data_IF_374110635924
#
_entry.id   IF_374110635924
#
_cell.length_a   1.000
_cell.length_b   1.000
_cell.length_c   1.000
_cell.angle_alpha   90.00
_cell.angle_beta   90.00
_cell.angle_gamma   90.00
#
_symmetry.space_group_name_H-M   'P 1'
#
loop_
_entity.id
_entity.type
_entity.pdbx_description
1 polymer ?
#
# COMPACT_ATOMS: atom_id res chain seq x y z
N UNK A 1 -26.89 -25.43 -18.09
CA UNK A 1 -27.36 -24.67 -17.83
C UNK A 1 -26.18 -23.86 -17.36
N UNK A 2 -25.74 -22.68 -17.97
CA UNK A 2 -24.01 -22.48 -17.78
C UNK A 2 -24.46 -21.42 -16.28
N UNK A 3 -23.94 -21.84 -15.38
CA UNK A 3 -23.48 -21.75 -13.88
C UNK A 3 -22.09 -20.44 -14.32
N UNK A 4 -22.22 -19.74 -13.09
CA UNK A 4 -21.25 -18.64 -12.56
C UNK A 4 -19.80 -19.21 -12.75
N UNK A 5 -20.23 -20.39 -11.95
CA UNK A 5 -19.24 -21.01 -11.43
C UNK A 5 -18.72 -21.94 -12.33
N UNK A 6 -18.86 -21.98 -13.69
CA UNK A 6 -18.67 -22.47 -15.03
C UNK A 6 -18.23 -21.58 -16.07
N UNK A 7 -17.90 -20.62 -15.54
CA UNK A 7 -17.62 -19.13 -16.31
C UNK A 7 -16.09 -19.36 -16.61
N UNK A 8 -15.74 -19.25 -17.91
CA UNK A 8 -14.35 -19.49 -18.56
C UNK A 8 -13.30 -18.83 -19.08
N UNK A 9 -12.63 -17.98 -18.15
CA UNK A 9 -11.38 -17.60 -18.37
C UNK A 9 -10.90 -17.67 -19.69
N UNK A 10 -10.85 -15.95 -20.90
CA UNK A 10 -10.12 -16.62 -21.58
C UNK A 10 -8.81 -16.94 -21.79
N UNK A 11 -8.00 -18.16 -22.27
CA UNK A 11 -6.79 -18.41 -22.31
C UNK A 11 -6.38 -19.02 -20.80
N UNK A 12 -6.99 -18.89 -19.69
CA UNK A 12 -6.98 -19.44 -18.06
C UNK A 12 -7.29 -20.23 -17.82
N UNK A 13 -8.81 -20.32 -18.04
CA UNK A 13 -9.33 -21.58 -17.62
C UNK A 13 -10.50 -21.19 -17.16
N UNK A 14 -11.08 -22.17 -16.21
CA UNK A 14 -12.20 -21.95 -15.18
C UNK A 14 -12.05 -21.25 -13.87
N UNK A 15 -13.14 -20.17 -14.10
CA UNK A 15 -13.23 -19.18 -12.81
C UNK A 15 -12.38 -19.43 -11.89
N UNK A 16 -13.27 -20.24 -10.92
CA UNK A 16 -12.80 -21.12 -10.08
C UNK A 16 -11.29 -21.70 -9.74
N UNK A 17 -11.00 -22.22 -10.57
CA UNK A 17 -9.77 -22.64 -10.60
C UNK A 17 -8.36 -21.08 -10.74
N UNK A 18 -8.84 -20.00 -11.61
CA UNK A 18 -7.84 -18.98 -11.76
C UNK A 18 -8.07 -18.03 -10.56
N UNK A 19 -9.10 -17.98 -10.18
CA UNK A 19 -9.42 -17.42 -8.70
C UNK A 19 -8.45 -18.32 -7.24
N UNK A 20 -8.48 -19.59 -7.60
CA UNK A 20 -7.56 -20.10 -6.30
C UNK A 20 -6.05 -19.90 -6.83
N UNK A 21 -5.75 -19.98 -8.26
CA UNK A 21 -4.31 -18.95 -8.82
C UNK A 21 -4.02 -17.91 -8.39
N UNK A 22 -5.25 -16.77 -8.63
CA UNK A 22 -4.77 -15.59 -8.00
C UNK A 22 -4.25 -15.63 -6.79
N UNK A 23 -4.98 -16.34 -5.72
CA UNK A 23 -5.06 -16.60 -4.65
C UNK A 23 -3.62 -17.18 -3.93
N UNK A 24 -3.16 -17.47 -4.37
CA UNK A 24 -1.49 -18.53 -4.72
C UNK A 24 -0.73 -17.16 -5.06
N UNK A 25 -0.92 -16.49 -6.16
CA UNK A 25 0.29 -15.59 -6.57
C UNK A 25 -0.04 -14.14 -5.90
N UNK A 26 -1.10 -14.34 -5.35
CA UNK A 26 -1.17 -13.15 -4.25
C UNK A 26 0.07 -13.20 -3.32
N UNK A 27 -0.71 -14.39 -2.35
CA UNK A 27 0.53 -15.18 -1.81
C UNK A 27 1.55 -15.00 -1.43
N UNK A 28 2.42 -15.43 -2.49
CA UNK A 28 3.66 -15.60 -3.06
C UNK A 28 4.55 -14.13 -3.26
N UNK A 29 3.27 -13.09 -3.00
CA UNK A 29 4.47 -11.78 -3.91
C UNK A 29 5.07 -11.23 -2.42
N UNK A 30 6.27 -10.92 -2.59
CA UNK A 30 7.23 -10.18 -1.30
C UNK A 30 6.61 -8.99 -1.15
N UNK A 31 6.22 -7.86 -1.94
CA UNK A 31 5.46 -6.86 -1.51
C UNK A 31 4.34 -6.68 -2.15
N UNK A 32 3.34 -6.05 -1.65
CA UNK A 32 1.95 -5.57 -2.21
C UNK A 32 1.15 -6.73 -2.07
N UNK A 33 1.75 -7.85 -1.41
CA UNK A 33 0.30 -8.80 -0.70
C UNK A 33 -0.48 -8.63 0.07
N UNK A 34 -0.29 -7.53 0.55
CA UNK A 34 -2.09 -7.10 1.38
C UNK A 34 -2.74 -6.33 0.16
N UNK A 35 -2.50 -6.04 -0.45
CA UNK A 35 -3.28 -5.12 -1.60
C UNK A 35 -3.98 -6.00 -3.02
N UNK A 36 -2.93 -7.47 -2.93
CA UNK A 36 -3.32 -8.34 -4.30
C UNK A 36 -4.45 -9.53 -2.94
N UNK A 37 -4.12 -9.17 -1.53
CA UNK A 37 -4.86 -10.63 -1.39
C UNK A 37 -6.38 -9.60 -1.16
N UNK A 38 -6.17 -8.52 -1.17
CA UNK A 38 -7.42 -7.63 -0.41
C UNK A 38 -8.21 -7.34 -2.09
N UNK A 39 -7.66 -8.03 -3.16
CA UNK A 39 -8.32 -7.54 -4.34
C UNK A 39 -8.69 -8.80 -4.85
N UNK A 40 -8.14 -10.14 -4.61
CA UNK A 40 -8.66 -11.15 -4.83
C UNK A 40 -9.87 -11.44 -3.92
N UNK A 41 -9.51 -11.11 -2.61
CA UNK A 41 -10.60 -11.30 -1.53
C UNK A 41 -12.02 -10.72 -2.22
N UNK A 42 -12.21 -9.13 -3.25
CA UNK A 42 -13.05 -8.45 -3.62
C UNK A 42 -13.83 -9.30 -4.86
N UNK A 43 -12.80 -9.85 -5.64
CA UNK A 43 -13.07 -10.61 -7.04
C UNK A 43 -14.26 -11.85 -6.36
N UNK A 44 -13.86 -12.38 -5.13
CA UNK A 44 -14.72 -13.67 -4.33
C UNK A 44 -15.51 -12.97 -4.18
N UNK A 45 -15.81 -12.30 -3.68
CA UNK A 45 -17.34 -11.50 -3.09
C UNK A 45 -18.24 -11.14 -4.00
N UNK A 46 -17.72 -10.62 -5.26
CA UNK A 46 -18.32 -10.33 -6.68
C UNK A 46 -19.11 -12.10 -7.25
N UNK A 47 -17.96 -12.86 -6.93
CA UNK A 47 -18.18 -14.30 -7.84
C UNK A 47 -19.52 -14.67 -6.74
N UNK A 48 -19.37 -14.83 -5.45
CA UNK A 48 -20.39 -15.28 -4.24
C UNK A 48 -21.85 -14.62 -4.40
N UNK A 49 -21.34 -13.24 -4.78
CA UNK A 49 -22.84 -12.23 -5.46
C UNK A 49 -23.22 -12.49 -6.48
N UNK A 50 -23.09 -13.05 -7.60
CA UNK A 50 -23.48 -13.51 -8.52
C UNK A 50 -23.80 -14.98 -8.79
N UNK A 51 -23.01 -15.86 -7.64
CA UNK A 51 -23.95 -17.48 -7.16
C UNK A 51 -25.25 -17.17 -6.60
N UNK A 52 -25.36 -15.92 -5.77
CA UNK A 52 -26.42 -15.84 -4.84
C UNK A 52 -27.56 -15.56 -5.92
N UNK A 53 -27.34 -14.48 -6.87
CA UNK A 53 -28.65 -14.22 -7.57
C UNK A 53 -28.61 -14.89 -9.04
N UNK A 54 -28.09 -16.69 -8.83
CA UNK A 54 -28.10 -17.36 -9.96
C UNK A 54 -29.24 -17.92 -10.03
N UNK A 55 -30.01 -17.90 -8.76
CA UNK A 55 -31.82 -18.39 -8.48
C UNK A 55 -32.58 -17.56 -9.14
N UNK A 56 -32.43 -15.79 -8.92
CA UNK A 56 -32.97 -15.32 -9.47
C UNK A 56 -33.19 -15.22 -11.31
N UNK A 57 -32.02 -15.44 -11.62
CA UNK A 57 -31.56 -15.25 -13.16
C UNK A 57 -30.43 -14.80 -13.29
N UNK A 58 -29.55 -15.48 -14.47
CA UNK A 58 -28.55 -14.70 -14.57
C UNK A 58 -28.08 -13.40 -14.39
N UNK A 59 -27.27 -12.53 -14.31
CA UNK A 59 -26.97 -11.18 -14.54
C UNK A 59 -26.56 -10.99 -15.79
N UNK A 60 -26.55 -9.94 -16.10
CA UNK A 60 -26.15 -9.19 -17.64
C UNK A 60 -25.05 -9.57 -18.07
N UNK A 61 -24.87 -9.73 -19.21
CA UNK A 61 -24.13 -10.25 -20.11
C UNK A 61 -22.65 -9.30 -19.95
N UNK A 62 -23.13 -7.74 -19.93
CA UNK A 62 -22.18 -6.97 -20.39
C UNK A 62 -21.45 -7.20 -18.50
N UNK A 63 -22.23 -7.10 -17.70
CA UNK A 63 -21.43 -7.02 -15.98
C UNK A 63 -20.33 -8.37 -16.25
N UNK A 64 -20.61 -9.62 -16.95
CA UNK A 64 -20.49 -10.65 -16.45
C UNK A 64 -18.79 -10.54 -17.48
N UNK A 65 -18.72 -10.21 -18.83
CA UNK A 65 -17.72 -9.46 -19.63
C UNK A 65 -16.93 -8.54 -18.95
N UNK A 66 -17.41 -7.33 -17.90
CA UNK A 66 -16.70 -6.64 -17.13
C UNK A 66 -16.20 -7.21 -16.30
N UNK A 67 -16.71 -8.26 -15.01
CA UNK A 67 -16.08 -9.03 -14.68
C UNK A 67 -14.83 -9.69 -15.43
N UNK A 68 -14.79 -10.51 -15.97
CA UNK A 68 -14.18 -11.88 -16.70
C UNK A 68 -12.86 -10.53 -17.12
N UNK A 69 -13.12 -9.39 -17.16
CA UNK A 69 -12.27 -8.76 -18.30
C UNK A 69 -10.99 -7.95 -16.90
N UNK A 70 -11.76 -8.01 -15.91
CA UNK A 70 -10.95 -7.80 -14.48
C UNK A 70 -10.18 -8.68 -14.06
N UNK A 71 -10.87 -10.08 -14.12
CA UNK A 71 -10.16 -11.46 -13.68
C UNK A 71 -9.11 -11.59 -14.65
N UNK A 72 -8.91 -11.68 -16.02
CA UNK A 72 -7.82 -11.49 -16.90
C UNK A 72 -6.81 -10.53 -16.91
N UNK A 73 -6.96 -8.90 -16.84
CA UNK A 73 -6.19 -8.24 -16.16
C UNK A 73 -5.20 -8.30 -15.07
N UNK A 74 -6.06 -8.78 -14.10
CA UNK A 74 -5.25 -8.93 -12.39
C UNK A 74 -4.51 -10.39 -12.49
N UNK A 75 -5.21 -11.45 -13.11
CA UNK A 75 -4.08 -12.67 -13.56
C UNK A 75 -2.69 -12.42 -14.41
N UNK A 76 -3.04 -11.45 -15.20
CA UNK A 76 -1.96 -10.88 -16.63
C UNK A 76 -1.39 -10.25 -15.64
N UNK A 77 -1.39 -9.46 -14.62
CA UNK A 77 -0.93 -7.99 -13.46
C UNK A 77 0.30 -9.20 -12.55
N UNK A 78 -0.81 -10.26 -11.85
CA UNK A 78 0.10 -10.77 -11.20
C UNK A 78 1.36 -12.05 -11.67
N UNK A 79 1.08 -12.10 -12.75
CA UNK A 79 2.11 -13.13 -13.82
C UNK A 79 3.36 -12.65 -14.52
N UNK A 80 3.05 -11.29 -14.75
CA UNK A 80 4.15 -10.17 -14.89
C UNK A 80 4.67 -9.60 -13.72
N UNK A 81 4.72 -9.68 -12.88
CA UNK A 81 5.26 -9.50 -11.48
C UNK A 81 5.62 -10.00 -10.11
N UNK A 82 4.96 -11.29 -10.88
CA UNK A 82 5.82 -12.65 -9.76
C UNK A 82 6.74 -12.79 -9.57
N UNK A 83 7.71 -12.77 -8.55
CA UNK A 83 8.92 -12.67 -8.18
C UNK A 83 9.83 -11.31 -8.04
N UNK A 84 8.91 -10.20 -8.56
CA UNK A 84 9.10 -8.93 -8.35
C UNK A 84 8.79 -7.95 -7.27
N UNK A 85 9.57 -7.08 -7.47
CA UNK A 85 9.12 -5.69 -6.56
C UNK A 85 8.00 -5.27 -6.84
N UNK A 86 7.38 -4.44 -6.23
CA UNK A 86 6.00 -4.27 -6.75
C UNK A 86 5.58 -2.43 -6.94
N UNK A 87 6.11 -1.93 -8.11
CA UNK A 87 6.18 -0.48 -8.44
C UNK A 87 5.10 0.58 -7.82
N UNK A 88 5.34 1.71 -7.20
CA UNK A 88 3.90 2.44 -7.36
C UNK A 88 2.77 2.86 -8.17
N UNK A 89 3.79 2.92 -9.97
CA UNK A 89 3.08 2.70 -10.88
C UNK A 89 2.09 1.11 -10.96
N UNK A 90 2.53 0.18 -10.43
CA UNK A 90 1.56 -0.58 -10.84
C UNK A 90 0.61 -0.82 -9.62
N UNK A 91 0.73 0.01 -8.52
CA UNK A 91 -0.45 0.03 -7.41
C UNK A 91 -1.38 0.51 -8.28
N UNK A 92 -1.31 1.94 -8.52
CA UNK A 92 -2.27 2.76 -9.66
C UNK A 92 -2.43 2.39 -11.18
N UNK A 93 -2.21 1.20 -11.52
CA UNK A 93 -2.67 0.53 -12.35
C UNK A 93 -3.58 -0.68 -12.07
N UNK A 94 -3.55 -0.95 -10.95
CA UNK A 94 -3.97 -2.08 -10.26
C UNK A 94 -5.17 -1.05 -9.89
N UNK A 95 -5.74 -0.05 -8.99
CA UNK A 95 -6.34 0.95 -8.96
C UNK A 95 -8.02 1.22 -10.09
N UNK A 96 -7.04 1.38 -11.21
CA UNK A 96 -7.84 1.51 -11.97
C UNK A 96 -8.02 0.31 -12.97
N UNK A 97 -7.54 -0.79 -13.09
CA UNK A 97 -8.00 -1.78 -13.22
C UNK A 97 -9.64 -2.28 -12.31
N UNK A 98 -9.39 -1.92 -11.22
CA UNK A 98 -10.49 -2.44 -10.30
C UNK A 98 -11.36 -0.80 -9.73
N UNK A 99 -11.30 0.16 -10.18
CA UNK A 99 -12.43 1.18 -10.58
C UNK A 99 -13.74 1.35 -11.04
N UNK A 100 -13.20 0.00 -11.90
CA UNK A 100 -14.77 -0.42 -13.20
C UNK A 100 -15.09 -1.18 -12.68
N UNK A 101 -15.52 -1.96 -11.28
CA UNK A 101 -15.79 -3.17 -11.09
C UNK A 101 -16.44 -2.90 -9.09
N UNK A 102 -15.40 -2.25 -8.63
CA UNK A 102 -16.20 -2.51 -7.11
C UNK A 102 -16.96 -1.22 -6.47
N UNK A 103 -18.43 -0.94 -6.82
CA UNK A 103 -19.15 0.12 -6.38
C UNK A 103 -18.87 0.27 -4.64
N UNK A 104 -18.72 1.13 -4.39
CA UNK A 104 -18.70 1.83 -2.77
C UNK A 104 -16.68 1.45 -2.50
N UNK A 105 -16.19 1.07 -3.58
CA UNK A 105 -14.17 1.43 -3.25
C UNK A 105 -13.88 2.97 -2.49
N UNK A 106 -14.53 3.89 -3.17
CA UNK A 106 -14.32 5.05 -3.14
C UNK A 106 -14.49 5.82 -1.47
N UNK A 107 -15.87 5.11 -1.26
CA UNK A 107 -16.04 5.57 -0.08
C UNK A 107 -15.81 4.60 1.10
N UNK A 108 -15.44 3.53 0.92
CA UNK A 108 -14.04 2.68 2.30
C UNK A 108 -13.10 3.47 1.64
N UNK A 109 -12.93 3.79 0.46
CA UNK A 109 -11.46 4.72 0.80
C UNK A 109 -11.54 5.67 1.65
N UNK A 110 -12.50 6.64 1.13
CA UNK A 110 -12.45 7.58 1.55
C UNK A 110 -12.95 7.48 3.58
N UNK A 111 -13.58 6.23 3.78
CA UNK A 111 -13.64 5.67 5.05
C UNK A 111 -12.40 6.03 5.67
N UNK A 112 -11.46 4.68 5.13
CA UNK A 112 -10.10 4.49 5.88
C UNK A 112 -9.33 5.30 5.82
N UNK A 113 -9.37 6.04 5.15
CA UNK A 113 -8.34 7.56 5.25
C UNK A 113 -8.88 8.76 5.95
N UNK A 114 -10.20 8.94 6.44
CA UNK A 114 -11.07 9.26 7.57
C UNK A 114 -10.48 8.57 8.84
N UNK A 115 -11.18 6.94 8.86
CA UNK A 115 -9.92 6.73 10.70
C UNK A 115 -9.13 6.33 10.31
N UNK A 116 -8.56 6.25 9.29
CA UNK A 116 -6.84 6.57 9.47
C UNK A 116 -6.24 7.45 10.17
N UNK A 117 -6.62 8.55 9.58
CA UNK A 117 -6.61 10.43 9.80
C UNK A 117 -6.59 10.13 11.56
N UNK A 118 -8.45 9.88 11.91
CA UNK A 118 -8.73 9.98 13.13
C UNK A 118 -8.13 9.47 14.31
N UNK A 119 -7.26 7.89 13.99
CA UNK A 119 -6.26 7.03 14.90
C UNK A 119 -5.42 7.78 15.15
N UNK A 120 -4.87 8.58 13.91
CA UNK A 120 -3.36 9.15 14.16
C UNK A 120 -3.08 10.60 14.82
N UNK A 121 -4.02 11.25 14.72
CA UNK A 121 -4.88 12.84 15.87
C UNK A 121 -5.32 12.11 17.13
N UNK A 122 -5.62 10.80 17.11
CA UNK A 122 -5.52 10.70 18.58
C UNK A 122 -4.59 10.04 19.27
N UNK A 123 -3.61 9.53 18.05
CA UNK A 123 -2.48 9.30 19.08
C UNK A 123 -1.14 9.49 18.84
N UNK A 124 -1.54 10.87 18.03
CA UNK A 124 -0.69 12.22 18.30
C UNK A 124 -0.74 13.00 19.22
N UNK A 125 -2.15 12.86 20.17
CA UNK A 125 -2.36 13.70 21.39
C UNK A 125 -2.49 12.83 22.76
N UNK A 126 -2.11 11.38 22.43
CA UNK A 126 -1.43 10.77 23.65
C UNK A 126 0.08 10.28 23.49
N UNK A 127 0.62 11.48 24.63
CA UNK A 127 2.15 11.38 24.91
C UNK A 127 2.70 9.98 24.80
N UNK A 128 1.83 9.27 25.65
CA UNK A 128 2.08 7.91 26.25
C UNK A 128 2.33 6.72 24.76
N UNK A 129 1.28 6.92 24.10
CA UNK A 129 1.09 6.24 22.45
C UNK A 129 2.58 6.93 21.69
N UNK A 130 2.73 8.00 21.84
CA UNK A 130 3.52 8.53 20.55
C UNK A 130 4.75 7.90 21.26
N UNK A 131 5.39 7.90 22.36
CA UNK A 131 6.55 7.35 23.24
C UNK A 131 6.61 5.97 23.27
N UNK A 132 5.91 5.55 22.99
CA UNK A 132 5.80 3.75 22.46
C UNK A 132 5.94 3.42 21.67
N UNK A 133 6.14 4.07 20.39
CA UNK A 133 6.30 3.44 19.13
C UNK A 133 7.53 4.24 18.87
N UNK A 134 8.43 5.43 19.60
CA UNK A 134 9.48 5.73 19.57
C UNK A 134 10.20 5.68 20.79
N UNK A 135 11.14 4.28 20.99
CA UNK A 135 11.49 3.83 22.47
C UNK A 135 12.81 3.84 22.25
N UNK A 136 13.72 3.85 21.18
CA UNK A 136 14.68 3.94 20.91
C UNK A 136 15.32 4.90 20.20
N UNK A 137 16.33 5.60 20.87
CA UNK A 137 17.20 6.86 20.67
C UNK A 137 17.36 7.05 18.79
N UNK A 138 18.15 6.09 18.17
CA UNK A 138 17.67 6.17 16.50
C UNK A 138 16.28 6.25 16.01
N UNK A 139 15.28 5.97 16.59
CA UNK A 139 13.92 6.22 16.01
C UNK A 139 13.55 7.25 16.41
N UNK A 140 13.62 7.89 17.18
CA UNK A 140 13.74 9.06 18.23
C UNK A 140 13.90 10.04 17.04
N UNK A 141 15.51 9.76 16.73
CA UNK A 141 15.68 10.78 15.82
C UNK A 141 15.51 10.82 14.36
N UNK A 142 14.84 9.75 13.78
CA UNK A 142 14.27 9.46 13.02
C UNK A 142 13.36 9.70 12.03
N UNK A 143 12.08 9.72 13.81
CA UNK A 143 10.97 10.37 13.41
C UNK A 143 10.57 11.82 13.89
N UNK A 144 11.43 12.42 14.66
CA UNK A 144 12.11 13.72 14.79
C UNK A 144 12.32 14.60 13.54
N UNK A 145 13.15 13.89 12.35
CA UNK A 145 14.00 14.50 11.34
C UNK A 145 12.98 14.30 10.51
N UNK A 146 12.39 13.38 10.56
CA UNK A 146 10.72 13.15 9.57
C UNK A 146 9.82 14.40 9.64
N UNK A 147 9.42 14.27 11.11
CA UNK A 147 8.30 15.05 11.41
C UNK A 147 8.64 16.84 11.36
N UNK A 148 9.86 17.31 11.61
CA UNK A 148 10.48 18.50 11.26
C UNK A 148 10.15 18.78 9.32
N UNK A 149 10.87 17.45 8.38
CA UNK A 149 10.55 17.64 7.25
C UNK A 149 8.99 18.03 6.49
N UNK A 150 8.24 17.42 7.34
CA UNK A 150 7.36 17.21 6.86
C UNK A 150 6.42 18.88 7.53
N UNK A 151 6.86 19.44 8.57
CA UNK A 151 6.02 20.59 9.10
C UNK A 151 6.81 21.94 8.26
N UNK A 152 8.64 21.42 8.46
CA UNK A 152 9.13 22.79 7.62
C UNK A 152 9.16 22.90 5.73
N UNK A 153 9.43 22.04 5.24
CA UNK A 153 9.56 21.78 3.83
C UNK A 153 7.94 21.23 2.93
N UNK A 154 7.04 20.48 3.82
CA UNK A 154 5.49 20.34 2.90
C UNK A 154 4.54 20.42 3.31
N UNK A 155 5.15 21.12 4.61
CA UNK A 155 3.24 21.90 5.18
C UNK A 155 1.96 22.64 4.61
N UNK A 156 2.72 23.05 2.98
CA UNK A 156 1.55 23.04 1.80
C UNK A 156 0.39 21.47 1.64
N UNK A 157 1.29 20.82 1.58
CA UNK A 157 0.57 19.43 1.20
C UNK A 157 -0.17 18.51 2.20
N UNK A 158 0.19 19.08 3.63
CA UNK A 158 -0.59 18.81 4.56
C UNK A 158 -2.37 19.90 5.44
N UNK A 159 -2.77 18.98 5.96
CA UNK A 159 -4.08 19.85 6.34
C UNK A 159 -3.41 20.65 7.63
N UNK A 160 -3.95 21.49 7.96
CA UNK A 160 -3.55 22.78 9.67
C UNK A 160 -3.67 21.27 10.69
N UNK A 161 -4.95 20.92 10.68
CA UNK A 161 -4.92 19.74 11.73
C UNK A 161 -3.91 18.81 11.77
N UNK A 162 -3.37 18.07 10.98
CA UNK A 162 -2.12 16.97 10.51
C UNK A 162 -0.91 17.82 11.30
N UNK A 163 -0.75 19.54 10.89
CA UNK A 163 0.33 20.07 10.72
C UNK A 163 1.12 20.36 12.65
N UNK A 164 -0.65 20.63 13.22
CA UNK A 164 -0.57 20.69 14.94
C UNK A 164 -0.16 19.12 15.12
N UNK A 165 -0.95 18.29 14.69
CA UNK A 165 -0.58 16.83 15.43
C UNK A 165 0.96 16.84 15.09
N UNK A 166 1.64 17.16 14.02
CA UNK A 166 2.89 16.72 13.87
C UNK A 166 3.71 17.46 14.49
N UNK A 167 3.70 19.02 14.97
CA UNK A 167 4.16 19.64 15.87
C UNK A 167 3.82 19.30 17.62
N UNK A 168 2.95 18.78 17.94
CA UNK A 168 3.19 18.40 19.09
C UNK A 168 4.00 16.92 19.47
N UNK A 169 3.92 16.28 18.57
CA UNK A 169 4.51 14.90 18.57
C UNK A 169 6.19 15.45 18.65
N UNK A 170 6.53 16.39 17.63
CA UNK A 170 7.77 17.23 18.22
C UNK A 170 8.38 17.82 19.31
N UNK A 171 7.56 18.48 19.80
CA UNK A 171 7.68 18.96 21.27
C UNK A 171 7.64 17.57 22.18
N UNK A 172 6.31 16.58 22.24
CA UNK A 172 6.84 15.49 23.28
C UNK A 172 8.06 14.49 23.20
N UNK A 173 8.59 14.38 21.61
CA UNK A 173 9.23 13.42 21.52
C UNK A 173 10.79 14.42 22.10
N UNK A 174 10.95 15.78 21.59
CA UNK A 174 11.90 16.63 21.75
C UNK A 174 12.63 16.20 23.76
N UNK A 175 10.91 16.78 24.85
CA UNK A 175 10.86 16.65 25.90
C UNK A 175 11.26 15.59 26.38
N UNK A 176 10.78 14.57 25.64
CA UNK A 176 11.44 12.84 26.19
C UNK A 176 12.40 12.13 25.88
N UNK A 177 13.30 12.66 25.18
CA UNK A 177 14.53 12.50 24.26
C UNK A 177 15.47 13.40 25.08
N UNK A 178 16.62 13.10 25.12
CA UNK A 178 17.60 14.32 25.19
C UNK A 178 18.40 14.61 23.96
N UNK A 179 17.77 14.46 22.61
CA UNK A 179 17.82 14.65 21.48
C UNK A 179 17.74 15.86 20.91
N UNK A 180 18.88 16.99 20.93
CA UNK A 180 18.86 18.07 20.16
C UNK A 180 19.00 18.32 18.75
N UNK A 181 18.17 17.96 17.87
CA UNK A 181 18.17 18.63 16.41
C UNK A 181 18.03 20.02 16.57
N UNK A 182 18.96 21.25 15.73
CA UNK A 182 18.62 22.55 15.98
C UNK A 182 17.83 22.39 14.58
N UNK A 183 18.78 22.20 13.56
CA UNK A 183 17.95 22.23 12.31
C UNK A 183 17.84 20.93 11.43
N UNK A 184 16.79 20.62 10.29
CA UNK A 184 16.79 20.09 9.50
C UNK A 184 18.10 19.75 8.59
N UNK A 185 18.59 18.30 9.03
CA UNK A 185 20.07 18.28 7.97
C UNK A 185 19.28 18.41 6.57
N UNK A 186 20.67 18.85 5.75
CA UNK A 186 20.20 18.80 3.96
C UNK A 186 20.18 17.62 3.52
N UNK A 187 21.27 16.33 4.41
CA UNK A 187 21.03 15.61 3.71
C UNK A 187 19.86 14.53 4.29
N UNK A 188 19.20 14.74 4.91
CA UNK A 188 18.03 13.84 5.74
C UNK A 188 17.15 13.62 4.56
N UNK A 189 17.14 12.41 4.26
CA UNK A 189 15.85 11.59 3.42
C UNK A 189 14.94 10.66 4.38
N UNK A 190 13.67 10.53 4.21
CA UNK A 190 12.66 10.34 5.01
C UNK A 190 12.53 8.55 4.79
N UNK A 191 12.72 7.20 5.40
CA UNK A 191 13.04 5.86 4.55
C UNK A 191 11.89 6.11 3.48
N UNK A 192 10.55 6.61 3.92
CA UNK A 192 9.42 6.40 3.12
C UNK A 192 9.98 6.84 1.83
N UNK A 193 10.85 7.84 1.60
CA UNK A 193 10.84 8.67 0.16
C UNK A 193 11.81 7.74 -0.58
N UNK A 194 12.34 6.67 -0.34
CA UNK A 194 13.22 5.98 -0.79
C UNK A 194 13.29 4.43 -0.81
N UNK A 195 12.73 4.24 -2.27
CA UNK A 195 12.39 2.63 -2.65
C UNK A 195 13.64 1.36 -3.20
N UNK A 196 13.68 0.73 -2.17
CA UNK A 196 14.90 -0.10 -2.02
C UNK A 196 14.94 -1.95 -3.06
N UNK A 197 16.14 -1.66 -3.89
CA UNK A 197 15.82 -2.84 -4.27
C UNK A 197 16.39 -4.17 -3.01
N UNK A 198 15.43 -5.13 -2.67
CA UNK A 198 15.89 -6.23 -1.72
C UNK A 198 17.37 -7.03 -2.39
N UNK A 199 17.57 -7.17 -3.36
CA UNK A 199 18.50 -7.92 -3.34
C UNK A 199 19.93 -6.77 -3.83
N UNK A 200 21.36 -7.20 -2.66
CA UNK A 200 22.24 -6.29 -2.70
C UNK A 200 22.59 -6.69 -3.48
N UNK A 201 23.42 -5.64 -4.32
CA UNK A 201 24.46 -5.71 -5.44
C UNK A 201 25.80 -5.69 -4.88
N UNK A 202 26.24 -5.45 -3.82
CA UNK A 202 27.34 -5.64 -3.30
C UNK A 202 27.44 -5.61 -1.69
N UNK A 203 27.91 -6.37 -1.43
CA UNK A 203 28.34 -7.38 -0.12
C UNK A 203 29.80 -7.65 0.61
N UNK A 204 30.18 -7.07 1.74
CA UNK A 204 31.58 -6.75 2.06
C UNK A 204 31.78 -7.30 3.58
N UNK A 205 32.48 -7.27 3.92
CA UNK A 205 32.70 -7.19 5.72
C UNK A 205 31.92 -6.00 6.27
N UNK A 206 32.28 -4.82 5.48
CA UNK A 206 31.32 -3.65 6.02
C UNK A 206 29.73 -3.35 5.89
N UNK A 207 29.13 -4.32 5.46
CA UNK A 207 27.65 -4.50 5.12
C UNK A 207 27.17 -4.75 3.75
N UNK A 208 26.15 -4.31 3.05
CA UNK A 208 25.36 -4.82 2.26
C UNK A 208 25.38 -3.32 0.92
N UNK A 209 25.51 -3.84 0.03
CA UNK A 209 24.83 -2.28 -0.81
C UNK A 209 23.47 -2.25 -1.86
N UNK A 210 22.58 -1.84 -1.47
CA UNK A 210 21.58 -1.77 -2.66
C UNK A 210 21.70 -1.00 -3.18
N UNK A 211 20.87 -1.13 -4.19
CA UNK A 211 20.25 0.14 -5.57
C UNK A 211 19.22 0.12 -4.36
N UNK A 212 18.89 1.79 -5.00
CA UNK A 212 17.67 2.73 -4.79
C UNK A 212 17.00 3.63 -5.72
N UNK A 213 15.96 3.77 -5.59
CA UNK A 213 15.57 5.29 -6.62
C UNK A 213 14.86 6.09 -5.39
N UNK A 214 15.44 7.25 -5.30
CA UNK A 214 14.57 8.43 -4.20
C UNK A 214 13.61 9.48 -4.97
N UNK A 215 12.58 9.62 -4.57
CA UNK A 215 11.41 10.84 -5.17
C UNK A 215 11.51 10.11 -6.54
N UNK A 216 10.81 11.01 -7.57
CA UNK A 216 10.92 10.82 -8.71
C UNK A 216 11.25 10.06 -10.16
N UNK A 217 12.58 9.68 -9.46
CA UNK A 217 12.89 8.17 -10.33
C UNK A 217 14.98 8.56 -10.19
N UNK A 218 15.29 9.59 -9.07
CA UNK A 218 16.94 9.57 -8.88
C UNK A 218 17.52 8.36 -8.29
N UNK A 219 18.48 7.27 -9.10
CA UNK A 219 18.79 6.57 -8.63
C UNK A 219 20.16 6.92 -7.93
N UNK A 220 19.55 6.39 -6.62
CA UNK A 220 20.79 6.11 -5.60
C UNK A 220 21.32 4.98 -4.91
N UNK A 221 22.62 5.47 -4.11
CA UNK A 221 23.15 3.76 -3.11
C UNK A 221 23.33 3.73 -1.94
N UNK A 222 22.58 2.94 -1.42
CA UNK A 222 22.76 2.15 0.14
C UNK A 222 22.86 1.82 0.72
N UNK A 223 24.21 1.90 1.82
CA UNK A 223 25.17 1.26 2.49
C UNK A 223 24.60 0.61 3.71
#
# INVERSE_FOLDING_TARGET
MASVVHLAIPGAGPLVEVLSTISQLSGAMEEGKYVCGHLHSGLVCIMDGLQAKEDDGLPPKESLDRFVTVVVKFLRYLNRHQGKEMVNEAIVELFELFDVVMVNWKEQWEHNVRVNRDVLIASAKDNGEVLRHVRDPRDQVEALLTLKLEVEQRAAQHEREILECCKSMIITITEASRVTTKDLPPWFIPLHDVRFESKPFGRGSFGSVHSAVWGPGTKVVIK
#
